data_IF_961092186549
#
_entry.id   IF_961092186549
#
_cell.length_a   1.000
_cell.length_b   1.000
_cell.length_c   1.000
_cell.angle_alpha   90.00
_cell.angle_beta   90.00
_cell.angle_gamma   90.00
#
_symmetry.space_group_name_H-M   'P 1'
#
loop_
_entity.id
_entity.type
_entity.pdbx_description
1 polymer ?
#
# COMPACT_ATOMS: atom_id res chain seq x y z
N UNK A 1 16.31 8.10 10.88
CA UNK A 1 16.43 7.52 9.57
C UNK A 1 16.05 5.90 10.57
N UNK A 2 15.25 4.88 9.87
CA UNK A 2 14.75 3.63 10.17
C UNK A 2 15.65 2.58 9.83
N UNK A 3 16.35 1.57 10.78
CA UNK A 3 16.94 1.14 10.05
C UNK A 3 16.19 -0.26 9.43
N UNK A 4 16.56 -0.64 8.10
CA UNK A 4 15.81 -1.29 7.69
C UNK A 4 15.09 -2.70 8.01
N UNK A 5 16.05 -3.37 8.81
CA UNK A 5 16.13 -4.45 9.64
C UNK A 5 16.20 -4.74 10.85
N UNK A 6 14.93 -4.15 12.27
CA UNK A 6 15.43 -5.05 13.23
C UNK A 6 14.93 -5.99 13.41
N UNK A 7 15.96 -7.25 13.95
CA UNK A 7 15.82 -8.63 14.13
C UNK A 7 14.69 -9.00 14.77
N UNK A 8 13.79 -8.30 14.53
CA UNK A 8 11.97 -8.54 15.19
C UNK A 8 11.62 -9.60 14.31
N UNK A 9 10.76 -10.94 14.70
CA UNK A 9 9.92 -11.65 14.17
C UNK A 9 9.05 -11.16 13.50
N UNK A 10 8.22 -9.95 14.30
CA UNK A 10 6.90 -9.36 13.59
C UNK A 10 7.00 -8.56 13.13
N UNK A 11 6.25 -8.44 11.74
CA UNK A 11 6.64 -7.25 10.50
C UNK A 11 5.47 -6.66 10.60
N UNK A 12 5.38 -5.46 10.68
CA UNK A 12 4.14 -4.35 10.35
C UNK A 12 3.43 -4.46 8.98
N UNK A 13 2.57 -5.25 9.09
CA UNK A 13 1.21 -5.70 7.66
C UNK A 13 1.73 -4.45 6.84
N UNK A 14 1.75 -4.03 5.55
CA UNK A 14 1.81 -2.74 4.42
C UNK A 14 0.43 -2.45 4.70
N UNK A 15 0.39 -1.18 4.20
CA UNK A 15 -0.92 -0.16 4.29
C UNK A 15 -1.46 -0.32 6.03
N UNK A 16 -1.20 -0.82 6.99
CA UNK A 16 -1.76 -0.85 8.09
C UNK A 16 -1.86 0.71 9.18
N UNK A 17 -0.57 1.18 8.80
CA UNK A 17 -0.30 2.39 9.28
C UNK A 17 -0.90 3.43 8.51
N UNK A 18 -1.70 3.44 7.14
CA UNK A 18 -3.11 3.92 6.81
C UNK A 18 -3.77 4.20 7.24
N UNK A 19 -4.73 2.75 7.28
CA UNK A 19 -5.90 2.63 8.06
C UNK A 19 -5.63 3.72 9.50
N UNK A 20 -4.86 3.25 10.48
CA UNK A 20 -4.72 4.11 11.62
C UNK A 20 -4.59 5.74 10.86
N UNK A 21 -3.70 5.96 10.45
CA UNK A 21 -3.81 7.69 10.22
C UNK A 21 -5.26 7.78 9.62
N UNK A 22 -5.65 7.74 8.47
CA UNK A 22 -7.36 8.09 8.30
C UNK A 22 -8.12 8.30 9.67
N UNK A 23 -8.55 6.93 10.40
CA UNK A 23 -9.23 6.78 11.14
C UNK A 23 -8.73 8.03 12.42
N UNK A 24 -7.66 8.18 12.72
CA UNK A 24 -7.10 8.83 13.81
C UNK A 24 -7.11 10.68 12.98
N UNK A 25 -7.49 10.57 11.70
CA UNK A 25 -7.70 12.18 10.86
C UNK A 25 -9.17 12.51 11.00
N UNK A 26 -9.94 11.25 10.81
CA UNK A 26 -11.71 11.56 11.16
C UNK A 26 -12.20 11.58 12.86
N UNK A 27 -11.28 11.05 13.52
CA UNK A 27 -11.32 11.12 14.87
C UNK A 27 -11.08 12.84 15.89
N UNK A 28 -9.81 13.17 15.38
CA UNK A 28 -9.54 14.26 15.09
C UNK A 28 -10.55 15.52 14.39
N UNK A 29 -11.27 15.37 13.48
CA UNK A 29 -11.67 15.54 12.50
C UNK A 29 -13.90 15.91 13.38
N UNK A 30 -14.19 15.23 13.57
CA UNK A 30 -15.69 15.31 14.31
C UNK A 30 -15.48 15.00 15.66
N UNK A 31 -14.09 15.13 16.24
CA UNK A 31 -14.27 15.14 17.73
C UNK A 31 -15.28 14.43 18.49
N UNK A 32 -15.40 12.96 18.15
CA UNK A 32 -16.71 11.93 18.78
C UNK A 32 -16.36 12.09 20.41
N UNK A 33 -17.38 12.25 21.05
CA UNK A 33 -17.36 12.05 22.26
C UNK A 33 -17.16 10.45 23.03
N UNK A 34 -17.52 9.75 21.94
CA UNK A 34 -17.01 8.09 22.11
C UNK A 34 -16.36 7.29 21.16
N UNK A 35 -15.02 7.36 21.22
CA UNK A 35 -14.04 6.76 20.26
C UNK A 35 -14.14 5.39 19.69
N UNK A 36 -14.79 4.82 20.72
CA UNK A 36 -14.94 3.12 20.21
C UNK A 36 -16.04 3.34 19.49
N UNK A 37 -17.28 3.36 20.10
CA UNK A 37 -18.41 3.94 19.32
C UNK A 37 -18.35 3.90 17.63
N UNK A 38 -17.55 5.00 17.47
CA UNK A 38 -17.35 5.72 16.16
C UNK A 38 -16.18 4.79 15.05
N UNK A 39 -15.00 4.28 16.65
CA UNK A 39 -14.27 3.53 15.52
C UNK A 39 -15.01 2.23 14.90
N UNK A 40 -16.06 1.89 15.70
CA UNK A 40 -16.79 0.47 15.37
C UNK A 40 -17.59 0.56 14.10
N UNK A 41 -18.48 1.99 13.93
CA UNK A 41 -19.74 2.21 13.11
C UNK A 41 -18.51 2.59 11.73
N UNK A 42 -17.17 3.49 11.81
CA UNK A 42 -16.05 3.79 11.20
C UNK A 42 -15.56 2.27 10.37
N UNK A 43 -14.83 1.75 10.97
CA UNK A 43 -14.59 0.48 10.53
C UNK A 43 -15.67 -0.47 9.61
N UNK A 44 -16.66 -0.37 10.10
CA UNK A 44 -17.96 -1.18 9.70
C UNK A 44 -18.33 -0.82 8.43
N UNK A 45 -18.77 0.70 8.40
CA UNK A 45 -18.86 1.71 7.20
C UNK A 45 -17.91 1.50 5.86
N UNK A 46 -16.06 1.05 6.70
CA UNK A 46 -15.32 1.47 5.45
C UNK A 46 -15.16 -0.36 4.81
N UNK A 47 -15.59 -1.19 5.84
CA UNK A 47 -16.04 -3.10 5.31
C UNK A 47 -17.28 -2.80 4.42
N UNK A 48 -17.88 -2.21 4.32
CA UNK A 48 -19.27 -2.31 3.57
C UNK A 48 -19.03 -1.54 2.26
N UNK A 49 -18.58 -0.72 2.40
CA UNK A 49 -18.10 0.18 0.79
C UNK A 49 -17.35 -0.93 0.32
N UNK A 50 -16.30 -1.46 0.46
CA UNK A 50 -15.33 -2.59 0.50
C UNK A 50 -15.96 -3.57 -0.39
N UNK A 51 -17.08 -4.10 0.54
CA UNK A 51 -17.58 -5.35 -0.21
C UNK A 51 -18.72 -4.76 -1.23
N UNK A 52 -19.32 -3.38 -1.04
CA UNK A 52 -20.38 -3.12 -2.30
C UNK A 52 -19.78 -2.63 -3.23
N UNK A 53 -19.22 -1.68 -3.55
CA UNK A 53 -18.75 -0.49 -4.55
C UNK A 53 -17.00 -1.61 -5.20
N UNK A 54 -16.45 -2.21 -4.63
CA UNK A 54 -15.75 -2.83 -5.13
C UNK A 54 -14.36 -2.13 -5.16
N UNK A 55 -14.68 -0.87 -4.37
CA UNK A 55 -13.55 0.10 -4.33
C UNK A 55 -12.40 -0.02 -3.56
N UNK A 56 -11.00 0.37 -3.86
CA UNK A 56 -9.33 -0.12 -3.44
C UNK A 56 -9.64 0.50 -1.78
N UNK A 57 -9.19 -1.08 -0.89
CA UNK A 57 -8.81 -0.80 0.33
C UNK A 57 -7.87 0.54 0.52
N UNK A 58 -8.35 0.93 1.47
CA UNK A 58 -7.32 2.06 2.35
C UNK A 58 -5.88 1.54 2.44
N UNK A 59 -5.72 0.48 2.99
CA UNK A 59 -4.50 -0.27 3.23
C UNK A 59 -4.12 -1.03 2.14
N UNK A 60 -4.92 -1.43 1.02
CA UNK A 60 -3.98 -1.73 -0.27
C UNK A 60 -3.42 -0.44 -0.81
N UNK A 61 -3.97 0.62 -1.43
CA UNK A 61 -3.62 2.14 -1.62
C UNK A 61 -2.50 2.78 -0.70
N UNK A 62 -2.75 2.48 -0.05
CA UNK A 62 -1.47 3.06 0.93
C UNK A 62 -0.19 2.25 1.38
N UNK A 63 -0.34 0.77 1.38
CA UNK A 63 0.89 0.23 0.65
C UNK A 63 1.54 0.30 -1.23
N UNK A 64 1.03 0.25 -1.71
CA UNK A 64 1.14 0.68 -3.07
C UNK A 64 1.99 2.11 -3.12
N UNK A 65 1.29 3.04 -2.89
CA UNK A 65 1.74 4.36 -2.44
C UNK A 65 3.41 4.26 -1.61
N UNK A 66 3.48 3.90 -0.64
CA UNK A 66 4.52 3.40 0.16
C UNK A 66 5.31 2.43 -0.38
N UNK A 67 5.22 1.47 -1.39
CA UNK A 67 6.14 0.66 -2.74
C UNK A 67 6.32 1.59 -3.22
N UNK A 68 5.99 2.46 -3.87
CA UNK A 68 6.79 3.46 -4.87
C UNK A 68 7.69 4.03 -4.09
N UNK A 69 7.99 4.15 -2.86
CA UNK A 69 9.11 4.73 -2.28
C UNK A 69 10.23 3.88 -2.01
N UNK A 70 9.41 2.96 -1.77
CA UNK A 70 10.93 2.07 -1.61
C UNK A 70 11.24 1.13 -2.34
N UNK A 71 10.59 0.60 -3.25
CA UNK A 71 10.83 -0.04 -4.20
C UNK A 71 10.71 0.54 -5.93
N UNK A 72 11.01 1.96 -5.95
CA UNK A 72 10.99 2.64 -6.87
C UNK A 72 11.54 2.32 -8.54
N UNK A 73 11.06 1.60 -9.44
CA UNK A 73 11.67 0.86 -10.33
C UNK A 73 11.90 2.75 -11.50
N UNK A 74 11.68 3.69 -11.13
CA UNK A 74 11.88 4.87 -11.74
C UNK A 74 13.56 5.24 -11.75
N UNK A 75 14.27 4.74 -10.99
CA UNK A 75 15.42 4.73 -11.01
C UNK A 75 16.21 3.48 -11.91
N UNK A 76 15.78 2.65 -12.22
CA UNK A 76 16.40 1.79 -12.52
C UNK A 76 16.59 1.34 -14.02
N UNK A 77 16.31 2.44 -14.63
CA UNK A 77 16.63 3.31 -15.76
C UNK A 77 17.84 4.10 -16.54
N UNK A 78 19.07 4.19 -15.98
CA UNK A 78 19.65 5.14 -15.99
C UNK A 78 21.33 5.06 -15.18
N UNK A 79 21.35 3.48 -15.44
CA UNK A 79 23.38 3.34 -15.00
C UNK A 79 23.31 2.00 -16.23
N UNK A 80 24.22 2.91 -17.34
CA UNK A 80 24.69 2.14 -18.35
C UNK A 80 26.19 1.52 -17.31
N UNK A 81 26.05 0.30 -16.73
CA UNK A 81 27.26 0.27 -16.39
C UNK A 81 28.03 -0.55 -17.52
N UNK A 82 29.34 -0.21 -17.51
CA UNK A 82 30.18 -0.72 -18.47
C UNK A 82 30.49 -2.02 -18.56
N UNK A 83 29.77 -2.89 -19.63
CA UNK A 83 29.25 -4.39 -19.93
C UNK A 83 28.29 -4.77 -19.49
N UNK A 84 27.20 -5.34 -19.91
CA UNK A 84 26.44 -6.24 -20.44
C UNK A 84 25.73 -6.52 -21.68
N UNK A 85 25.55 -6.97 -22.60
CA UNK A 85 25.36 -7.67 -23.76
C UNK A 85 23.35 -7.13 -23.53
N UNK A 86 22.67 -6.08 -24.31
CA UNK A 86 21.17 -5.85 -24.78
C UNK A 86 21.10 -7.14 -25.72
N UNK A 87 20.82 -7.75 -25.68
CA UNK A 87 19.86 -9.05 -26.26
C UNK A 87 19.45 -10.40 -25.58
N UNK A 88 17.85 -9.58 -24.75
CA UNK A 88 16.92 -10.51 -24.30
C UNK A 88 16.02 -9.77 -24.64
N UNK A 89 14.42 -10.28 -25.21
CA UNK A 89 13.40 -9.36 -25.50
C UNK A 89 12.87 -10.01 -24.11
N UNK A 90 11.79 -8.95 -23.48
CA UNK A 90 11.65 -9.16 -22.36
C UNK A 90 10.04 -9.36 -22.68
N UNK A 91 9.77 -10.43 -21.52
CA UNK A 91 8.23 -11.13 -22.16
C UNK A 91 7.01 -10.41 -21.63
N UNK A 92 6.48 -9.38 -22.30
CA UNK A 92 5.45 -8.54 -22.49
C UNK A 92 4.31 -9.55 -21.00
N UNK A 93 3.80 -8.93 -20.85
CA UNK A 93 2.53 -8.98 -19.50
C UNK A 93 0.97 -9.05 -19.97
N UNK A 94 0.96 -9.18 -21.64
CA UNK A 94 -0.34 -9.68 -22.49
C UNK A 94 -0.40 -10.98 -23.19
N UNK A 95 0.30 -12.17 -22.54
CA UNK A 95 -0.07 -13.02 -23.03
C UNK A 95 -0.70 -13.84 -22.33
N UNK A 96 -1.73 -13.28 -20.95
CA UNK A 96 -2.91 -14.38 -20.31
C UNK A 96 -4.30 -13.87 -20.50
N UNK A 97 -4.46 -14.10 -22.11
CA UNK A 97 -5.78 -14.12 -22.68
C UNK A 97 -6.16 -14.45 -23.38
N UNK A 98 -6.46 -15.49 -24.07
CA UNK A 98 -7.42 -16.20 -25.18
C UNK A 98 -7.23 -17.41 -24.85
N UNK A 99 -9.06 -17.77 -25.24
CA UNK A 99 -9.47 -18.85 -24.68
C UNK A 99 -9.35 -20.54 -25.28
#
# INVERSE_FOLDING_TARGET
>A
MSAPFSNTHLRVPPGFANILWCFAREVLRLQPPDILRFGMEYFDHLLRVRLETGEEDIAKLGAAIDDRYYNNRSFVMSTPGPHSNRNKPQPGYLDGCKP
#
